data_IF_393816063211
#
_entry.id   IF_393816063211
#
_cell.length_a   1.000
_cell.length_b   1.000
_cell.length_c   1.000
_cell.angle_alpha   90.00
_cell.angle_beta   90.00
_cell.angle_gamma   90.00
#
_symmetry.space_group_name_H-M   'P 1'
#
loop_
_entity.id
_entity.type
_entity.pdbx_description
1 polymer ?
#
# COMPACT_ATOMS: atom_id res chain seq x y z
N UNK A 1 16.47 24.16 -19.30
CA UNK A 1 16.29 22.59 -20.05
C UNK A 1 15.47 22.23 -19.94
N UNK A 2 14.90 21.33 -21.43
CA UNK A 2 13.49 21.01 -21.14
C UNK A 2 13.81 19.07 -21.09
N UNK A 3 13.22 18.57 -20.37
CA UNK A 3 13.52 17.33 -19.48
C UNK A 3 12.96 16.75 -20.86
N UNK A 4 13.67 15.37 -21.65
CA UNK A 4 13.37 15.25 -23.09
C UNK A 4 12.34 13.91 -22.43
N UNK A 5 10.91 13.59 -22.45
CA UNK A 5 10.39 12.73 -22.39
C UNK A 5 11.00 11.27 -23.03
N UNK A 6 10.86 10.20 -22.19
CA UNK A 6 11.12 9.18 -22.52
C UNK A 6 9.81 8.77 -23.22
N UNK A 7 9.88 8.23 -24.65
CA UNK A 7 9.06 8.23 -25.38
C UNK A 7 8.15 6.90 -25.15
N UNK A 8 9.44 5.97 -25.15
CA UNK A 8 9.09 4.33 -25.04
C UNK A 8 8.22 3.76 -23.58
N UNK A 9 8.65 4.59 -22.70
CA UNK A 9 7.86 4.29 -21.41
C UNK A 9 6.22 5.33 -21.41
N UNK A 10 6.44 6.43 -21.71
CA UNK A 10 5.17 7.04 -22.12
C UNK A 10 4.32 6.31 -22.82
N UNK A 11 4.83 6.02 -23.87
CA UNK A 11 4.02 5.20 -24.23
C UNK A 11 3.34 3.58 -23.86
N UNK A 12 4.38 3.17 -23.41
CA UNK A 12 4.11 1.88 -22.70
C UNK A 12 3.09 2.08 -21.97
N UNK A 13 2.96 3.35 -20.77
CA UNK A 13 1.98 3.56 -19.65
C UNK A 13 0.75 3.95 -20.48
N UNK A 14 0.78 4.79 -21.38
CA UNK A 14 -0.21 5.00 -22.09
C UNK A 14 -1.07 3.41 -22.42
N UNK A 15 -0.37 2.75 -23.03
CA UNK A 15 -1.09 1.78 -23.99
C UNK A 15 -1.89 0.73 -22.63
N UNK A 16 -0.85 0.75 -21.27
CA UNK A 16 -1.47 -0.05 -20.81
C UNK A 16 -2.75 0.77 -19.81
N UNK A 17 -2.89 1.35 -19.94
CA UNK A 17 -3.65 2.41 -19.03
C UNK A 17 -5.17 2.51 -20.08
N UNK A 18 -4.84 2.79 -21.08
CA UNK A 18 -5.93 2.48 -22.26
C UNK A 18 -6.15 0.82 -22.31
N UNK A 19 -5.58 -0.15 -22.22
CA UNK A 19 -5.82 -1.28 -22.63
C UNK A 19 -6.41 -1.76 -21.51
N UNK A 20 -6.14 -1.34 -19.71
CA UNK A 20 -7.21 -2.02 -18.55
C UNK A 20 -8.45 -1.21 -18.96
N UNK A 21 -8.63 0.40 -19.03
CA UNK A 21 -9.20 1.30 -18.85
C UNK A 21 -10.51 0.82 -19.99
N UNK A 22 -10.13 0.78 -20.92
CA UNK A 22 -10.76 1.13 -22.46
C UNK A 22 -12.21 -0.58 -22.20
N UNK A 23 -11.63 -1.61 -21.96
CA UNK A 23 -12.44 -2.98 -21.73
C UNK A 23 -13.20 -2.72 -20.26
N UNK A 24 -12.66 -2.32 -19.12
CA UNK A 24 -13.88 -1.64 -18.10
C UNK A 24 -14.77 -0.62 -18.25
N UNK A 25 -14.65 0.06 -20.10
CA UNK A 25 -15.86 0.97 -20.03
C UNK A 25 -16.41 0.32 -20.89
N UNK A 26 -16.09 -0.43 -22.06
CA UNK A 26 -16.93 -1.16 -22.77
C UNK A 26 -17.77 -2.47 -22.63
N UNK A 27 -17.45 -3.06 -21.39
CA UNK A 27 -17.47 -4.69 -20.92
C UNK A 27 -17.53 -4.30 -19.34
N UNK A 28 -18.55 -3.43 -18.75
CA UNK A 28 -18.31 -3.69 -17.39
C UNK A 28 -18.87 -5.06 -16.92
N UNK A 29 -19.66 -5.39 -16.84
CA UNK A 29 -20.11 -7.06 -16.68
C UNK A 29 -19.12 -7.87 -16.95
N UNK A 30 -18.54 -8.12 -18.12
CA UNK A 30 -17.61 -9.22 -18.02
C UNK A 30 -16.22 -9.04 -17.41
N UNK A 31 -15.66 -7.70 -17.31
CA UNK A 31 -14.83 -7.00 -16.83
C UNK A 31 -15.11 -7.77 -14.66
N UNK A 32 -16.24 -7.02 -14.75
CA UNK A 32 -16.61 -7.58 -13.49
C UNK A 32 -16.29 -9.02 -12.86
N UNK A 33 -16.91 -9.61 -13.74
CA UNK A 33 -16.33 -11.11 -13.30
C UNK A 33 -15.43 -11.67 -13.72
N UNK A 34 -14.35 -11.06 -14.67
CA UNK A 34 -13.10 -11.33 -14.61
C UNK A 34 -12.01 -11.12 -13.11
N UNK A 35 -12.49 -9.86 -13.29
CA UNK A 35 -11.75 -9.48 -11.98
C UNK A 35 -11.93 -9.63 -10.96
N UNK A 36 -13.30 -10.34 -10.24
CA UNK A 36 -13.69 -11.05 -9.20
C UNK A 36 -13.38 -12.60 -9.15
N UNK A 37 -13.50 -13.38 -10.56
CA UNK A 37 -12.89 -14.52 -10.40
C UNK A 37 -11.15 -14.62 -10.09
N UNK A 38 -10.33 -13.72 -10.70
CA UNK A 38 -8.76 -13.48 -10.78
C UNK A 38 -8.36 -13.02 -8.94
N UNK A 39 -9.63 -11.88 -8.61
CA UNK A 39 -9.64 -11.88 -7.13
C UNK A 39 -9.32 -13.11 -6.42
N UNK A 40 -10.64 -13.90 -6.43
CA UNK A 40 -10.91 -15.13 -5.58
C UNK A 40 -9.68 -16.26 -6.09
N UNK A 41 -9.13 -16.40 -7.11
CA UNK A 41 -8.41 -16.94 -7.70
C UNK A 41 -6.41 -16.96 -6.78
N UNK A 42 -6.78 -15.51 -6.77
CA UNK A 42 -5.40 -14.88 -6.09
C UNK A 42 -5.66 -15.22 -4.12
N UNK A 43 -6.74 -15.07 -3.73
CA UNK A 43 -7.24 -14.80 -2.60
C UNK A 43 -6.99 -16.27 -2.22
N UNK A 44 -7.59 -17.37 -2.62
CA UNK A 44 -7.59 -18.61 -2.11
C UNK A 44 -5.97 -19.46 -2.32
N UNK A 45 -5.58 -18.93 -3.42
CA UNK A 45 -4.37 -19.97 -3.49
C UNK A 45 -3.13 -19.51 -3.13
N UNK A 46 -3.15 -18.20 -3.03
CA UNK A 46 -1.81 -17.25 -2.37
C UNK A 46 -2.28 -16.55 -0.86
N UNK A 47 -3.29 -16.75 -0.58
CA UNK A 47 -3.50 -15.71 1.08
C UNK A 47 -2.92 -16.43 1.78
N UNK A 48 -1.92 -17.69 2.01
CA UNK A 48 -0.83 -17.91 3.19
C UNK A 48 0.60 -16.73 2.42
N UNK A 49 1.17 -16.63 1.32
CA UNK A 49 1.76 -15.73 1.08
C UNK A 49 1.64 -14.50 0.96
N UNK A 50 0.68 -13.48 1.35
CA UNK A 50 -0.09 -12.10 1.67
C UNK A 50 0.54 -12.54 3.30
N UNK A 51 -0.31 -13.35 3.69
CA UNK A 51 -0.08 -13.51 5.51
C UNK A 51 1.63 -13.59 5.65
N UNK A 52 2.22 -14.27 4.95
CA UNK A 52 3.70 -14.65 5.32
C UNK A 52 4.71 -13.59 5.08
N UNK A 53 4.04 -12.77 4.26
CA UNK A 53 4.85 -11.70 3.82
C UNK A 53 4.50 -10.18 4.65
N UNK A 54 3.27 -10.38 4.72
CA UNK A 54 2.97 -9.31 5.93
C UNK A 54 3.63 -9.52 7.30
N UNK A 55 3.51 -10.75 8.16
CA UNK A 55 4.18 -10.87 9.24
C UNK A 55 5.87 -10.52 8.85
N UNK A 56 6.76 -11.42 7.75
CA UNK A 56 7.71 -10.88 7.30
C UNK A 56 8.25 -9.27 7.22
N UNK A 57 7.35 -9.04 6.29
CA UNK A 57 7.36 -7.23 6.50
C UNK A 57 7.80 -6.60 7.90
N UNK A 58 6.22 -6.94 8.60
CA UNK A 58 6.95 -5.87 10.28
C UNK A 58 7.61 -6.42 11.12
N UNK A 59 8.31 -7.72 10.84
CA UNK A 59 9.39 -8.34 11.53
C UNK A 59 10.82 -7.63 10.99
N UNK A 60 10.68 -7.43 9.53
CA UNK A 60 12.19 -6.61 9.21
C UNK A 60 12.21 -5.12 9.73
N UNK A 61 10.45 -4.20 9.56
CA UNK A 61 10.32 -3.28 10.10
C UNK A 61 10.59 -3.29 11.78
N UNK A 62 10.84 -3.84 12.44
CA UNK A 62 10.96 -3.84 13.55
C UNK A 62 12.18 -4.14 14.09
N UNK A 63 13.12 -5.57 13.40
CA UNK A 63 14.20 -5.84 13.05
C UNK A 63 15.22 -3.92 12.75
N UNK A 64 15.09 -3.60 11.72
CA UNK A 64 15.71 -1.60 11.62
C UNK A 64 15.39 -1.40 12.43
N UNK A 65 14.08 -1.05 13.04
CA UNK A 65 13.76 0.03 14.00
C UNK A 65 14.66 -0.59 15.12
N UNK A 66 14.72 -1.69 16.04
CA UNK A 66 15.52 -1.71 16.83
C UNK A 66 16.60 -2.55 17.18
N UNK A 67 16.79 -2.92 16.04
CA UNK A 67 18.27 -3.64 15.92
C UNK A 67 19.14 -2.89 15.56
N UNK A 68 20.19 -3.34 14.85
CA UNK A 68 21.79 -2.57 14.75
C UNK A 68 21.74 -1.71 13.58
N UNK A 69 20.46 -1.17 13.54
CA UNK A 69 20.36 0.03 12.22
C UNK A 69 19.34 0.75 13.05
N UNK A 70 19.12 0.58 13.55
CA UNK A 70 18.36 1.87 14.63
C UNK A 70 19.15 2.82 14.74
N UNK A 71 20.46 3.18 14.64
CA UNK A 71 20.99 4.87 14.67
C UNK A 71 21.67 4.94 13.54
N UNK A 72 21.03 4.71 12.24
CA UNK A 72 21.62 5.14 10.52
C UNK A 72 20.93 6.06 10.45
N UNK A 73 21.36 6.89 10.42
CA UNK A 73 21.02 8.22 10.04
C UNK A 73 20.56 8.12 8.39
N UNK A 74 19.62 9.27 7.53
CA UNK A 74 19.73 9.33 6.39
C UNK A 74 20.13 10.51 5.64
N UNK A 75 21.06 11.46 6.41
CA UNK A 75 21.48 12.63 6.30
C UNK A 75 22.14 13.16 7.31
N UNK A 76 23.13 13.94 7.63
CA UNK A 76 24.05 14.58 8.65
C UNK A 76 23.44 15.88 9.23
N UNK A 77 22.54 16.49 8.43
CA UNK A 77 22.02 17.59 8.78
C UNK A 77 20.86 17.54 10.16
N UNK A 78 20.60 18.55 10.39
CA UNK A 78 19.18 19.05 11.40
C UNK A 78 18.06 18.10 10.42
N UNK A 79 16.50 17.93 11.01
CA UNK A 79 15.57 17.75 10.33
C UNK A 79 15.24 18.71 9.74
N UNK A 80 14.84 18.59 7.89
CA UNK A 80 14.05 19.36 7.89
C UNK A 80 12.78 20.41 8.12
N UNK A 81 12.55 19.27 8.25
CA UNK A 81 10.82 19.65 8.85
C UNK A 81 10.41 19.69 10.21
N UNK A 82 9.79 20.62 11.16
CA UNK A 82 9.44 20.16 12.13
C UNK A 82 8.46 18.90 12.39
N UNK A 83 8.78 18.43 13.16
CA UNK A 83 7.90 16.96 14.19
C UNK A 83 6.42 16.99 13.40
N UNK A 84 5.75 18.71 14.04
CA UNK A 84 4.53 18.08 13.30
C UNK A 84 3.92 18.01 11.85
N UNK A 85 4.87 19.09 11.36
CA UNK A 85 4.53 19.12 9.41
C UNK A 85 4.87 17.71 8.92
N UNK A 86 6.11 17.19 9.61
CA UNK A 86 6.80 15.62 9.26
C UNK A 86 5.27 14.81 9.02
N UNK A 87 4.78 14.99 10.36
CA UNK A 87 3.67 13.78 10.87
C UNK A 87 2.54 14.15 9.54
N UNK A 88 1.81 15.64 10.07
CA UNK A 88 0.98 16.06 8.46
C UNK A 88 1.05 15.77 7.52
N UNK A 89 2.81 15.65 6.99
CA UNK A 89 2.88 15.20 5.45
C UNK A 89 2.49 13.85 5.47
N UNK A 90 3.00 12.94 6.30
CA UNK A 90 2.86 11.24 6.08
C UNK A 90 1.32 11.11 6.19
N UNK A 91 0.39 12.01 6.94
CA UNK A 91 -0.61 11.32 7.22
C UNK A 91 -1.35 12.07 5.73
N UNK A 92 -1.29 13.53 5.76
CA UNK A 92 -1.96 13.57 4.07
C UNK A 92 -1.40 12.60 3.05
N UNK A 93 -0.26 12.17 3.18
CA UNK A 93 0.12 11.37 1.69
C UNK A 93 -0.54 9.69 2.10
N UNK A 94 -0.59 9.61 2.93
CA UNK A 94 -1.09 7.79 3.46
C UNK A 94 -3.13 8.18 3.39
N UNK A 95 -3.24 9.57 3.77
CA UNK A 95 -5.23 9.11 3.96
C UNK A 95 -5.55 9.80 2.14
N UNK A 96 -5.71 9.22 1.45
CA UNK A 96 -5.85 9.31 0.00
C UNK A 96 -7.35 8.93 -0.33
N UNK A 97 -7.84 9.05 -1.31
CA UNK A 97 -9.96 8.88 -1.45
C UNK A 97 -9.73 7.65 -0.98
N UNK A 98 -9.35 6.52 -0.96
CA UNK A 98 -9.38 4.94 -0.28
C UNK A 98 -9.42 4.88 0.71
N UNK A 99 -8.45 5.45 1.54
CA UNK A 99 -8.32 5.48 2.86
C UNK A 99 -9.97 6.26 3.19
N UNK A 100 -9.92 7.33 2.63
CA UNK A 100 -11.66 7.97 3.11
C UNK A 100 -12.70 6.74 3.28
N UNK A 101 -13.13 6.40 1.56
CA UNK A 101 -13.80 5.65 1.32
C UNK A 101 -14.21 4.67 2.32
N UNK A 102 -12.88 3.58 2.23
CA UNK A 102 -13.11 2.42 3.16
C UNK A 102 -13.00 2.88 4.72
N UNK A 103 -12.59 3.45 5.27
CA UNK A 103 -12.75 3.75 6.17
C UNK A 103 -14.38 3.97 6.84
N UNK A 104 -15.15 4.73 5.66
CA UNK A 104 -16.65 4.59 6.47
C UNK A 104 -17.42 3.33 5.75
N UNK A 105 -17.18 2.59 4.95
CA UNK A 105 -17.83 1.36 4.66
C UNK A 105 -16.98 -0.17 4.58
N UNK A 106 -15.89 -0.26 5.05
CA UNK A 106 -15.26 -1.49 5.30
C UNK A 106 -15.95 -2.28 6.30
N UNK A 107 -16.21 -1.66 7.59
CA UNK A 107 -16.59 -2.47 9.11
C UNK A 107 -18.02 -3.23 8.38
N UNK A 108 -18.82 -2.77 7.51
CA UNK A 108 -20.26 -3.45 6.74
C UNK A 108 -19.98 -4.99 6.15
N UNK A 109 -18.06 -4.81 5.82
CA UNK A 109 -18.17 -5.93 5.09
C UNK A 109 -18.01 -6.85 6.26
N UNK A 110 -17.29 -6.90 6.84
CA UNK A 110 -17.07 -7.32 8.39
C UNK A 110 -17.74 -7.87 8.97
N UNK A 111 -18.97 -7.58 9.23
CA UNK A 111 -20.78 -7.77 9.76
C UNK A 111 -21.28 -8.71 8.89
N UNK A 112 -21.09 -8.25 7.55
CA UNK A 112 -21.94 -9.47 6.65
C UNK A 112 -21.46 -10.44 6.47
N UNK A 113 -20.18 -10.35 6.21
CA UNK A 113 -19.45 -11.88 6.35
C UNK A 113 -18.22 -12.06 7.61
N UNK A 114 -18.24 -12.29 8.51
CA UNK A 114 -17.76 -12.07 9.73
C UNK A 114 -16.69 -13.32 9.53
N UNK A 115 -15.42 -13.65 10.16
CA UNK A 115 -14.71 -14.53 10.49
C UNK A 115 -15.04 -15.28 11.44
N UNK A 116 -14.52 -16.83 11.25
CA UNK A 116 -14.66 -18.17 12.65
C UNK A 116 -15.90 -18.64 12.63
N UNK A 117 -16.92 -18.01 11.89
CA UNK A 117 -18.21 -18.91 11.42
C UNK A 117 -19.16 -17.85 12.16
N UNK A 118 -18.82 -17.04 12.63
CA UNK A 118 -19.67 -16.19 13.52
C UNK A 118 -20.91 -15.87 12.41
N UNK A 119 -22.06 -15.25 13.46
CA UNK A 119 -23.05 -15.51 12.19
C UNK A 119 -23.43 -13.91 11.79
N UNK A 120 -23.76 -13.55 10.24
CA UNK A 120 -23.99 -12.11 9.83
C UNK A 120 -24.70 -11.12 10.50
N UNK A 121 -24.11 -10.22 11.10
CA UNK A 121 -24.92 -8.92 11.79
C UNK A 121 -25.31 -9.60 13.46
N UNK A 122 -24.25 -10.63 13.87
CA UNK A 122 -24.70 -10.75 15.12
C UNK A 122 -23.87 -9.85 15.81
N UNK A 123 -24.32 -9.87 17.26
CA UNK A 123 -23.22 -8.98 17.79
C UNK A 123 -21.43 -9.40 18.20
N UNK A 124 -21.31 -10.53 17.96
CA UNK A 124 -20.23 -11.01 17.66
C UNK A 124 -19.50 -10.41 15.95
N UNK A 125 -20.57 -10.71 15.46
CA UNK A 125 -19.96 -9.82 13.99
C UNK A 125 -19.53 -8.70 13.73
N UNK A 126 -20.58 -7.58 14.50
CA UNK A 126 -20.08 -6.42 15.11
C UNK A 126 -18.58 -5.90 15.46
N UNK A 127 -18.33 -6.92 16.76
CA UNK A 127 -16.96 -7.06 17.36
C UNK A 127 -16.10 -7.58 16.79
N UNK A 128 -16.21 -8.26 16.10
CA UNK A 128 -14.75 -8.77 14.99
C UNK A 128 -14.53 -7.81 13.67
N UNK A 129 -15.72 -7.02 13.00
CA UNK A 129 -15.93 -5.95 12.47
C UNK A 129 -14.88 -4.89 13.11
N UNK A 130 -14.90 -4.29 14.04
CA UNK A 130 -14.21 -3.65 15.28
C UNK A 130 -12.82 -3.85 15.17
N UNK A 131 -12.56 -4.85 15.46
CA UNK A 131 -11.10 -5.78 15.68
C UNK A 131 -10.35 -5.63 14.46
N UNK A 132 -11.11 -6.32 13.18
CA UNK A 132 -10.59 -6.39 11.95
C UNK A 132 -10.35 -5.13 11.19
N UNK A 133 -11.50 -4.11 11.26
CA UNK A 133 -10.44 -2.42 10.57
C UNK A 133 -9.64 -2.29 11.55
N UNK A 134 -9.29 -2.35 12.70
CA UNK A 134 -7.94 -1.70 13.26
C UNK A 134 -6.66 -2.57 13.28
N UNK A 135 -6.54 -3.54 12.64
CA UNK A 135 -5.67 -4.92 12.37
C UNK A 135 -5.61 -4.60 10.95
N UNK A 136 -6.58 -4.08 9.93
CA UNK A 136 -6.01 -3.93 8.75
C UNK A 136 -5.53 -2.87 8.03
N UNK A 137 -5.68 -1.73 9.44
CA UNK A 137 -5.03 -0.38 8.93
C UNK A 137 -4.01 -0.12 10.12
N UNK A 138 -3.80 -0.89 10.49
CA UNK A 138 -2.61 -1.29 12.07
C UNK A 138 -1.15 -0.94 11.48
N UNK A 139 -0.14 -1.28 12.58
CA UNK A 139 1.31 -1.54 11.76
C UNK A 139 1.75 -2.71 11.42
N UNK A 140 0.84 -3.78 10.68
CA UNK A 140 1.25 -4.92 9.68
C UNK A 140 0.80 -4.21 8.50
N UNK A 141 -0.28 -3.17 8.07
CA UNK A 141 -0.49 -2.39 6.98
C UNK A 141 0.86 -1.97 6.24
N UNK A 142 1.14 -0.78 7.44
CA UNK A 142 2.07 0.17 7.28
C UNK A 142 3.57 -0.33 7.14
N UNK A 143 3.60 -1.47 7.64
CA UNK A 143 4.94 -1.90 7.33
C UNK A 143 5.28 -2.13 5.74
N UNK A 144 4.08 -2.80 5.07
CA UNK A 144 4.04 -2.62 3.79
C UNK A 144 4.26 -1.63 3.08
N UNK A 145 3.97 -0.64 3.43
CA UNK A 145 4.98 1.12 3.04
C UNK A 145 6.29 1.46 3.51
N UNK A 146 6.83 0.96 4.98
CA UNK A 146 7.94 1.47 5.53
C UNK A 146 9.07 0.74 4.85
N UNK A 147 8.87 -0.52 4.18
CA UNK A 147 10.34 -1.31 3.79
C UNK A 147 10.40 -0.42 2.68
N UNK A 148 9.73 -0.61 1.47
CA UNK A 148 9.85 0.23 0.42
C UNK A 148 10.34 1.40 0.30
N UNK A 149 10.05 2.41 1.49
CA UNK A 149 10.10 3.68 1.58
C UNK A 149 11.66 3.89 2.38
N UNK A 150 12.61 2.62 3.14
CA UNK A 150 13.84 2.51 4.04
C UNK A 150 14.54 2.24 2.50
N UNK A 151 14.10 1.15 1.50
CA UNK A 151 14.99 0.51 0.67
C UNK A 151 15.30 1.74 -1.07
N UNK A 152 13.98 2.59 -0.69
CA UNK A 152 14.08 4.04 -1.53
C UNK A 152 15.07 5.16 -0.80
N UNK A 153 15.10 5.61 0.19
CA UNK A 153 15.11 6.44 1.03
C UNK A 153 17.04 5.92 1.54
N UNK A 154 17.52 4.81 1.71
CA UNK A 154 19.14 4.69 2.22
C UNK A 154 19.77 4.63 0.62
N UNK A 155 19.71 4.19 -0.10
CA UNK A 155 20.53 4.62 -1.51
C UNK A 155 20.30 6.02 -2.04
N UNK A 156 19.14 6.76 -2.15
CA UNK A 156 19.16 8.09 -2.14
C UNK A 156 20.04 9.16 -1.04
N UNK A 157 19.83 8.97 0.31
CA UNK A 157 20.03 9.90 0.94
C UNK A 157 21.51 9.61 1.45
N UNK A 158 21.73 8.36 1.61
CA UNK A 158 23.16 7.89 1.95
C UNK A 158 24.35 7.86 1.44
N UNK A 159 23.60 6.64 0.37
CA UNK A 159 24.57 6.46 -0.64
C UNK A 159 24.68 7.24 -1.73
N UNK A 160 24.19 8.66 -1.53
CA UNK A 160 24.68 9.16 -2.78
C UNK A 160 23.62 9.01 -4.27
N UNK A 161 23.34 7.56 -4.57
CA UNK A 161 22.89 7.47 -5.57
C UNK A 161 21.62 8.58 -6.49
N UNK A 162 21.92 9.02 -7.64
CA UNK A 162 21.62 9.99 -8.28
C UNK A 162 20.22 9.51 -8.62
N UNK A 163 19.31 9.94 -8.46
CA UNK A 163 18.31 9.64 -8.69
C UNK A 163 18.02 7.63 -9.19
N UNK A 164 17.46 7.10 -8.43
CA UNK A 164 17.18 5.78 -8.70
C UNK A 164 16.23 6.09 -10.23
N UNK A 165 16.23 5.68 -11.39
CA UNK A 165 15.48 6.08 -12.54
C UNK A 165 14.94 5.29 -12.23
N UNK A 166 13.36 5.41 -11.01
CA UNK A 166 11.94 5.48 -11.45
C UNK A 166 11.50 5.95 -12.30
N UNK A 167 11.77 5.50 -13.69
CA UNK A 167 11.46 6.24 -14.87
C UNK A 167 9.98 6.05 -15.69
N UNK A 168 9.51 5.81 -14.15
CA UNK A 168 7.69 6.26 -14.35
C UNK A 168 7.08 7.68 -14.03
N UNK A 169 8.10 7.84 -13.00
CA UNK A 169 7.74 9.55 -12.81
C UNK A 169 8.46 11.17 -13.09
N UNK A 170 9.70 10.64 -14.34
CA UNK A 170 10.17 11.35 -15.22
C UNK A 170 8.72 12.23 -16.39
N UNK A 171 7.39 12.50 -15.63
CA UNK A 171 7.25 13.27 -16.79
C UNK A 171 7.17 14.58 -16.68
#
# INVERSE_FOLDING_TARGET
MAAAVDRVNFALTVFAMLGMAIPLMLFPELSATLLQAAYDWLAESLGWFYVLTAIASFVAVLYVAFGPYAQVRLGDGPPEFGTVSWIAMLFAAGIGSGMMYWSAIEWVYYVDAPPFGADPRSTEAYVWASSYGLFHWGPVAWSFYCLPTLAIAYPFYVRGVPKLKLSLIHI
#
